data_IF_953777032293
#
_entry.id   IF_953777032293
#
_cell.length_a   1.000
_cell.length_b   1.000
_cell.length_c   1.000
_cell.angle_alpha   90.00
_cell.angle_beta   90.00
_cell.angle_gamma   90.00
#
_symmetry.space_group_name_H-M   'P 1'
#
loop_
_entity.id
_entity.type
_entity.pdbx_description
1 polymer ?
#
# COMPACT_ATOMS: atom_id res chain seq x y z
N UNK A 1 -14.75 64.30 -5.74
CA UNK A 1 -14.98 62.86 -4.58
C UNK A 1 -14.32 61.61 -5.57
N UNK A 2 -12.97 60.72 -5.05
CA UNK A 2 -12.53 59.65 -5.80
C UNK A 2 -12.19 58.52 -5.29
N UNK A 3 -13.20 58.00 -5.71
CA UNK A 3 -13.27 56.38 -5.03
C UNK A 3 -12.79 54.91 -5.79
N UNK A 4 -11.28 54.96 -6.05
CA UNK A 4 -11.05 53.66 -6.35
C UNK A 4 -10.42 52.43 -5.15
N UNK A 5 -11.09 51.10 -5.47
CA UNK A 5 -11.11 49.83 -4.96
C UNK A 5 -9.98 49.49 -5.01
N UNK A 6 -8.90 48.76 -4.34
CA UNK A 6 -9.02 47.71 -3.43
C UNK A 6 -8.23 46.14 -4.22
N UNK A 7 -7.92 45.71 -5.46
CA UNK A 7 -7.11 44.95 -5.82
C UNK A 7 -5.69 44.56 -5.60
N UNK A 8 -5.02 45.74 -5.15
CA UNK A 8 -3.87 45.66 -5.48
C UNK A 8 -3.16 45.02 -3.90
N UNK A 9 -3.75 45.22 -3.02
CA UNK A 9 -3.35 44.74 -1.85
C UNK A 9 -3.51 43.44 -1.06
N UNK A 10 -3.23 42.22 -2.33
CA UNK A 10 -3.67 41.19 -1.50
C UNK A 10 -2.32 39.99 -2.37
N UNK A 11 -1.60 40.90 -2.86
CA UNK A 11 -0.67 39.98 -3.42
C UNK A 11 1.08 40.03 -3.24
N UNK A 12 1.06 40.16 -1.51
CA UNK A 12 2.26 40.46 -0.72
C UNK A 12 2.76 39.84 0.45
N UNK A 13 1.37 38.59 0.55
CA UNK A 13 1.99 37.76 1.97
C UNK A 13 1.81 36.51 2.18
N UNK A 14 2.28 35.92 1.04
CA UNK A 14 2.50 34.25 0.97
C UNK A 14 3.62 34.22 0.37
N UNK A 15 4.86 34.80 1.11
CA UNK A 15 6.33 34.19 0.46
C UNK A 15 6.57 34.10 2.00
N UNK A 16 6.64 33.43 2.69
CA UNK A 16 7.39 32.72 3.62
C UNK A 16 7.25 31.58 4.32
N UNK A 17 7.59 30.32 3.51
CA UNK A 17 7.97 29.70 4.16
C UNK A 17 8.15 29.28 6.09
N UNK A 18 8.09 28.53 7.08
CA UNK A 18 8.43 28.14 7.88
C UNK A 18 8.84 26.69 7.56
N UNK A 19 10.22 26.38 6.96
CA UNK A 19 11.28 25.30 7.13
C UNK A 19 10.98 24.67 8.95
N UNK A 20 10.13 23.52 8.49
CA UNK A 20 10.29 23.14 9.82
C UNK A 20 11.25 22.17 10.14
N UNK A 21 12.19 22.23 11.11
CA UNK A 21 13.60 21.42 11.12
C UNK A 21 13.18 20.49 11.98
N UNK A 22 13.43 19.73 10.78
CA UNK A 22 13.34 18.23 11.24
C UNK A 22 14.81 17.75 11.59
N UNK A 23 15.45 17.56 12.67
CA UNK A 23 16.36 17.43 13.45
C UNK A 23 17.65 16.71 12.22
N UNK A 24 18.18 17.10 11.32
CA UNK A 24 19.20 16.50 10.32
C UNK A 24 20.47 15.69 11.27
N UNK A 25 20.35 14.68 12.01
CA UNK A 25 21.03 13.49 12.88
C UNK A 25 21.47 12.21 11.81
N UNK A 26 22.54 13.08 10.99
CA UNK A 26 23.32 12.38 10.20
C UNK A 26 24.65 13.18 9.90
N UNK A 27 25.71 13.25 10.49
CA UNK A 27 26.99 13.30 9.84
C UNK A 27 27.71 13.48 8.73
N UNK A 28 27.10 12.81 7.89
CA UNK A 28 27.47 11.77 6.38
C UNK A 28 26.85 12.35 5.33
N UNK A 29 25.68 13.48 5.48
CA UNK A 29 25.03 14.52 3.78
C UNK A 29 26.27 15.29 3.90
N UNK A 30 27.45 16.24 4.26
CA UNK A 30 27.62 17.29 4.21
C UNK A 30 28.78 17.26 3.06
N UNK A 31 29.06 15.96 2.62
CA UNK A 31 30.76 15.76 1.48
C UNK A 31 29.84 15.61 0.27
N UNK A 32 29.05 15.45 -0.17
CA UNK A 32 28.59 14.95 -1.61
C UNK A 32 28.01 17.02 -2.78
N UNK A 33 27.69 17.51 -1.95
CA UNK A 33 27.04 18.81 -2.39
C UNK A 33 28.23 20.08 -3.28
N UNK A 34 29.73 19.34 -2.86
CA UNK A 34 30.96 20.02 -3.63
C UNK A 34 31.79 19.19 -4.82
N UNK A 35 31.13 18.74 -5.56
CA UNK A 35 31.89 17.99 -6.56
C UNK A 35 31.44 18.35 -8.04
N UNK A 36 30.75 19.61 -8.47
CA UNK A 36 30.60 20.14 -9.88
C UNK A 36 31.85 20.11 -10.67
N UNK A 37 31.64 19.66 -12.28
CA UNK A 37 32.78 19.48 -13.45
C UNK A 37 33.43 17.87 -13.12
N UNK A 38 32.65 17.18 -13.54
CA UNK A 38 33.15 16.34 -14.64
C UNK A 38 32.15 15.94 -16.02
N UNK A 39 32.49 16.39 -17.09
CA UNK A 39 32.04 16.30 -18.14
C UNK A 39 32.36 15.04 -19.17
N UNK A 40 31.38 14.34 -18.79
CA UNK A 40 31.21 12.87 -20.09
C UNK A 40 30.00 13.08 -20.96
N UNK A 41 30.53 12.96 -21.99
CA UNK A 41 29.21 12.10 -22.83
C UNK A 41 30.42 10.77 -22.90
N UNK A 42 29.65 9.31 -23.01
CA UNK A 42 29.14 8.64 -24.31
C UNK A 42 28.06 7.73 -23.62
N UNK A 43 27.25 7.33 -24.56
CA UNK A 43 26.78 5.66 -24.87
C UNK A 43 25.92 5.61 -23.54
N UNK A 44 24.11 4.91 -23.94
CA UNK A 44 23.56 4.20 -23.69
C UNK A 44 23.94 3.40 -22.26
N UNK A 45 23.85 3.88 -21.59
CA UNK A 45 23.91 3.30 -19.91
C UNK A 45 22.61 2.93 -19.69
N UNK A 46 22.17 1.31 -19.63
CA UNK A 46 21.28 0.59 -19.52
C UNK A 46 20.24 1.32 -18.82
N UNK A 47 18.81 1.80 -18.73
CA UNK A 47 17.95 1.83 -17.55
C UNK A 47 18.19 0.95 -16.69
N UNK A 48 18.82 0.43 -15.77
CA UNK A 48 18.36 -1.28 -14.90
C UNK A 48 17.16 -0.61 -14.48
N UNK A 49 16.21 -1.82 -14.17
CA UNK A 49 14.73 -2.18 -14.16
C UNK A 49 14.33 -1.05 -13.63
N UNK A 50 13.98 -0.03 -14.35
CA UNK A 50 12.41 0.79 -13.31
C UNK A 50 11.35 -0.22 -12.17
N UNK A 51 12.35 -0.40 -11.08
CA UNK A 51 11.28 -0.75 -10.11
C UNK A 51 10.52 0.46 -9.92
N UNK A 52 9.10 0.07 -10.29
CA UNK A 52 8.14 1.20 -10.24
C UNK A 52 8.20 0.95 -8.61
N UNK A 53 8.13 2.34 -8.37
CA UNK A 53 8.00 2.51 -6.90
C UNK A 53 6.84 1.52 -5.98
N UNK A 54 7.36 0.99 -5.11
CA UNK A 54 6.53 0.06 -4.80
C UNK A 54 5.66 1.20 -3.88
N UNK A 55 3.94 1.36 -4.56
CA UNK A 55 3.00 2.23 -4.21
C UNK A 55 2.09 1.63 -2.87
N UNK A 56 2.63 2.58 -1.67
CA UNK A 56 2.76 1.89 -0.48
C UNK A 56 0.64 1.78 -0.65
N UNK A 57 0.10 2.69 -0.95
CA UNK A 57 -1.10 2.48 -0.98
C UNK A 57 -1.65 1.52 -1.41
N UNK A 58 -1.44 0.56 -2.65
CA UNK A 58 -1.70 -0.41 -3.52
C UNK A 58 -1.07 -1.57 -2.41
N UNK A 59 -0.56 -1.84 -1.84
CA UNK A 59 0.34 -2.65 -0.44
C UNK A 59 -0.72 -2.67 0.23
N UNK A 60 -1.18 -1.76 0.94
CA UNK A 60 -2.18 -1.82 1.82
C UNK A 60 -3.89 -2.20 1.12
N UNK A 61 -3.91 -2.31 0.34
CA UNK A 61 -5.11 -2.45 -0.59
C UNK A 61 -5.47 -3.83 -0.78
N UNK A 62 -3.64 -4.37 -0.86
CA UNK A 62 -3.85 -5.58 -1.73
C UNK A 62 -4.14 -6.51 0.16
N UNK A 63 -3.42 -5.71 0.90
CA UNK A 63 -3.22 -6.61 2.46
C UNK A 63 -4.71 -6.77 3.07
N UNK A 64 -5.62 -5.66 2.62
CA UNK A 64 -6.80 -5.65 2.83
C UNK A 64 -7.39 -6.23 2.62
N UNK A 65 -7.79 -6.87 1.20
CA UNK A 65 -8.31 -7.85 -0.07
C UNK A 65 -8.07 -9.00 0.40
N UNK A 66 -6.45 -9.36 0.99
CA UNK A 66 -6.49 -10.99 1.45
C UNK A 66 -6.96 -10.87 2.87
N UNK A 67 -7.08 -10.25 3.47
CA UNK A 67 -7.73 -10.39 4.42
C UNK A 67 -9.47 -10.22 4.62
N UNK A 68 -10.08 -9.26 4.45
CA UNK A 68 -11.23 -9.57 3.75
C UNK A 68 -12.04 -10.76 2.56
N UNK A 69 -10.97 -11.11 1.74
CA UNK A 69 -11.08 -12.21 1.09
C UNK A 69 -11.04 -13.30 1.80
N UNK A 70 -10.16 -13.75 2.56
CA UNK A 70 -9.76 -14.97 2.92
C UNK A 70 -10.87 -15.48 4.64
N UNK A 71 -11.46 -13.99 5.34
CA UNK A 71 -12.22 -13.95 5.80
C UNK A 71 -13.64 -14.25 5.69
N UNK A 72 -13.86 -13.65 4.56
CA UNK A 72 -15.85 -14.44 3.89
C UNK A 72 -15.19 -15.25 3.75
N UNK A 73 -14.17 -16.13 2.60
CA UNK A 73 -14.19 -17.43 2.43
C UNK A 73 -14.42 -18.28 3.69
N UNK A 74 -13.84 -18.14 4.87
CA UNK A 74 -13.80 -18.87 6.10
C UNK A 74 -15.13 -18.77 6.47
N UNK A 75 -15.73 -17.25 7.34
CA UNK A 75 -17.07 -17.44 7.17
C UNK A 75 -18.51 -18.32 6.58
N UNK A 76 -18.09 -17.80 5.56
CA UNK A 76 -19.34 -18.51 4.50
C UNK A 76 -19.45 -19.41 5.01
N UNK A 77 -17.85 -20.61 4.52
CA UNK A 77 -17.78 -21.97 4.33
C UNK A 77 -18.43 -22.81 6.16
N UNK A 78 -18.07 -21.71 6.87
CA UNK A 78 -18.71 -22.47 8.42
C UNK A 78 -19.55 -21.83 8.42
N UNK A 79 -20.67 -21.08 8.42
CA UNK A 79 -21.89 -20.58 8.88
C UNK A 79 -22.57 -21.17 7.69
N UNK A 80 -22.65 -20.54 6.48
CA UNK A 80 -23.28 -20.94 5.29
C UNK A 80 -23.26 -22.20 4.96
N UNK A 81 -22.64 -22.71 5.15
CA UNK A 81 -22.49 -24.31 4.11
C UNK A 81 -22.68 -25.35 5.84
N UNK A 82 -21.91 -25.12 6.24
CA UNK A 82 -21.55 -26.38 7.81
C UNK A 82 -23.31 -26.01 8.48
N UNK A 83 -23.17 -24.52 9.37
CA UNK A 83 -24.20 -24.20 9.76
C UNK A 83 -25.84 -24.21 9.58
N UNK A 84 -25.71 -23.43 8.41
CA UNK A 84 -26.91 -23.57 7.69
C UNK A 84 -27.38 -24.01 6.76
N UNK A 85 -26.60 -24.97 6.15
CA UNK A 85 -26.43 -26.43 4.89
C UNK A 85 -27.60 -25.58 3.85
N UNK A 86 -27.17 -24.10 3.49
CA UNK A 86 -27.74 -23.23 2.52
C UNK A 86 -27.59 -23.31 1.12
N UNK A 87 -26.18 -23.69 0.95
CA UNK A 87 -25.99 -23.62 -0.41
C UNK A 87 -24.38 -25.21 -0.11
N UNK A 88 -25.06 -26.28 -0.11
CA UNK A 88 -24.01 -27.28 -0.48
C UNK A 88 -22.90 -27.38 -2.26
N UNK A 89 -21.54 -27.29 -1.90
CA UNK A 89 -20.88 -27.05 -2.91
C UNK A 89 -21.20 -27.96 -4.07
N UNK A 90 -21.30 -29.23 -3.25
CA UNK A 90 -21.82 -30.75 -3.98
C UNK A 90 -23.06 -31.46 -3.35
N UNK A 91 -23.54 -31.95 -3.87
CA UNK A 91 -24.78 -32.11 -4.27
C UNK A 91 -24.45 -33.66 -3.21
N UNK A 92 -23.41 -34.50 -3.73
CA UNK A 92 -23.30 -35.98 -2.98
C UNK A 92 -22.33 -35.47 -2.26
N UNK A 93 -22.85 -35.92 -0.92
CA UNK A 93 -22.41 -35.84 0.68
C UNK A 93 -20.79 -36.37 0.53
N UNK A 94 -20.19 -37.79 -0.01
CA UNK A 94 -18.88 -38.22 0.11
C UNK A 94 -18.16 -37.13 -0.48
N UNK A 95 -18.45 -36.51 -1.94
CA UNK A 95 -17.46 -35.35 -2.52
C UNK A 95 -17.86 -34.15 -1.87
N UNK A 96 -18.64 -33.15 -1.23
CA UNK A 96 -18.69 -32.27 -0.63
C UNK A 96 -17.47 -31.76 0.40
N UNK A 97 -17.24 -33.26 1.06
CA UNK A 97 -16.82 -32.61 2.31
C UNK A 97 -15.02 -32.15 2.08
N UNK A 98 -14.46 -33.03 1.64
CA UNK A 98 -12.91 -32.32 0.69
C UNK A 98 -13.13 -31.07 0.23
N UNK A 99 -13.87 -30.73 -0.94
CA UNK A 99 -13.96 -29.54 -1.75
C UNK A 99 -13.93 -28.27 -0.08
N UNK A 100 -15.29 -28.18 0.55
CA UNK A 100 -15.95 -27.40 1.59
C UNK A 100 -14.35 -27.90 2.61
N UNK A 101 -13.69 -28.72 3.10
CA UNK A 101 -12.37 -28.29 3.66
C UNK A 101 -11.22 -27.59 3.00
N UNK A 102 -10.82 -27.98 1.86
CA UNK A 102 -9.95 -27.26 0.95
C UNK A 102 -10.19 -25.86 0.99
N UNK A 103 -11.76 -25.61 0.31
CA UNK A 103 -12.39 -23.86 0.42
C UNK A 103 -11.94 -22.93 2.09
N UNK A 104 -12.22 -23.75 3.06
CA UNK A 104 -12.05 -22.88 4.32
C UNK A 104 -9.71 -23.12 4.73
N UNK A 105 -9.81 -24.12 4.36
CA UNK A 105 -7.93 -24.50 4.25
C UNK A 105 -7.59 -22.89 3.43
N UNK A 106 -7.62 -22.57 2.51
CA UNK A 106 -7.64 -21.60 1.21
C UNK A 106 -7.87 -20.72 1.63
N UNK A 107 -9.42 -20.11 2.39
CA UNK A 107 -9.16 -18.93 3.04
C UNK A 107 -8.68 -18.44 4.10
N UNK A 108 -8.28 -19.45 5.48
CA UNK A 108 -7.52 -19.28 6.20
C UNK A 108 -6.29 -19.13 5.80
N UNK A 109 -5.40 -19.69 5.14
CA UNK A 109 -4.41 -19.40 4.10
C UNK A 109 -4.13 -17.63 3.60
N UNK A 110 -5.21 -17.43 2.82
CA UNK A 110 -4.99 -15.95 2.19
C UNK A 110 -5.45 -15.11 3.41
N UNK A 111 -6.48 -15.29 4.54
CA UNK A 111 -6.47 -14.63 5.38
C UNK A 111 -4.66 -14.66 6.60
N UNK A 112 -4.44 -15.77 6.89
CA UNK A 112 -3.45 -15.61 7.35
C UNK A 112 -1.79 -15.01 6.96
N UNK A 113 -2.23 -14.81 5.21
CA UNK A 113 -0.83 -14.29 4.19
C UNK A 113 -1.38 -12.59 4.84
N UNK A 114 -2.63 -12.26 4.38
CA UNK A 114 -2.46 -10.73 4.55
C UNK A 114 -2.73 -10.67 6.14
N UNK A 115 -2.83 -11.17 7.37
CA UNK A 115 -2.79 -10.62 8.29
C UNK A 115 -1.36 -10.62 8.71
N UNK A 116 -0.05 -11.86 8.31
CA UNK A 116 0.97 -11.50 8.03
C UNK A 116 1.58 -10.62 7.61
N UNK A 117 1.48 -9.92 6.28
CA UNK A 117 1.53 -8.66 5.79
C UNK A 117 1.46 -7.55 6.23
N UNK A 118 0.37 -7.36 6.97
CA UNK A 118 -0.16 -6.27 7.71
C UNK A 118 0.73 -6.10 9.05
N UNK A 119 1.28 -7.25 9.71
CA UNK A 119 1.80 -7.21 11.01
C UNK A 119 3.27 -6.83 10.50
N UNK A 120 3.54 -7.29 9.07
CA UNK A 120 5.28 -6.62 8.92
C UNK A 120 4.99 -5.14 8.61
N UNK A 121 4.12 -4.91 7.73
CA UNK A 121 4.27 -3.80 7.13
C UNK A 121 3.92 -2.56 8.48
N UNK A 122 3.44 -2.81 9.65
CA UNK A 122 3.38 -2.09 10.63
C UNK A 122 4.72 -2.50 11.79
N UNK A 123 5.54 -3.23 11.40
CA UNK A 123 7.04 -3.76 12.21
C UNK A 123 8.32 -2.92 11.17
N UNK A 124 8.59 -2.44 10.20
CA UNK A 124 9.12 -1.55 9.49
C UNK A 124 8.75 -0.03 9.64
#
# INVERSE_FOLDING_TARGET
>A
MRSGPTWARWRARRRRSPCTAIRCTSRRQRARSCRAGTRERPGTLAIPDAVKPANHRSDALVNGALIALGGLAVVDNVVVHWLLGLHRAVPEPDASLPVEIGLVVLGAALLALGLRRERRARRG
#
